data_IF_919830104763
#
_entry.id   IF_919830104763
#
_cell.length_a   1.000
_cell.length_b   1.000
_cell.length_c   1.000
_cell.angle_alpha   90.00
_cell.angle_beta   90.00
_cell.angle_gamma   90.00
#
_symmetry.space_group_name_H-M   'P 1'
#
loop_
_entity.id
_entity.type
_entity.pdbx_description
1 polymer ?
2 non-polymer ?
3 non-polymer ?
4 non-polymer ?
5 water ?
#
# COMPACT_ATOMS: atom_id res chain seq x y z
N UNK A 11 -20.65 -17.19 11.16
CA UNK A 11 -20.01 -17.52 9.84
C UNK A 11 -19.50 -16.27 9.12
N UNK A 12 -18.34 -16.41 8.50
CA UNK A 12 -17.63 -15.30 7.84
C UNK A 12 -17.15 -15.76 6.47
N UNK A 13 -17.43 -14.97 5.40
CA UNK A 13 -17.09 -15.44 4.05
C UNK A 13 -15.59 -15.50 3.80
N UNK A 14 -15.21 -16.30 2.82
CA UNK A 14 -13.81 -16.67 2.61
C UNK A 14 -12.97 -15.56 1.96
N UNK A 15 -13.57 -14.79 1.05
CA UNK A 15 -12.87 -13.68 0.38
C UNK A 15 -12.96 -12.41 1.23
N UNK A 16 -11.82 -11.73 1.37
CA UNK A 16 -11.81 -10.45 2.08
C UNK A 16 -12.74 -9.39 1.46
N UNK A 17 -12.96 -9.46 0.14
CA UNK A 17 -13.86 -8.50 -0.51
C UNK A 17 -15.35 -8.78 -0.31
N UNK A 18 -15.68 -9.89 0.36
CA UNK A 18 -17.05 -10.23 0.72
C UNK A 18 -17.42 -9.90 2.17
N UNK A 19 -16.50 -9.23 2.89
CA UNK A 19 -16.75 -8.91 4.29
C UNK A 19 -16.13 -7.56 4.63
N UNK A 20 -16.79 -6.79 5.52
CA UNK A 20 -16.19 -5.53 5.93
C UNK A 20 -15.02 -5.81 6.87
N UNK A 21 -13.91 -5.11 6.64
CA UNK A 21 -12.79 -5.11 7.57
C UNK A 21 -12.53 -3.67 8.02
N UNK A 22 -12.91 -3.35 9.26
CA UNK A 22 -12.72 -1.98 9.74
C UNK A 22 -11.26 -1.65 10.05
N UNK A 23 -10.98 -0.36 10.22
CA UNK A 23 -9.64 0.12 10.52
C UNK A 23 -9.11 -0.42 11.85
N UNK A 24 -9.99 -0.40 12.86
CA UNK A 24 -9.63 -0.81 14.21
C UNK A 24 -10.35 -2.10 14.56
N UNK A 25 -9.67 -2.95 15.31
CA UNK A 25 -10.21 -4.27 15.63
C UNK A 25 -9.69 -4.79 16.97
N UNK A 26 -10.06 -6.04 17.30
CA UNK A 26 -9.87 -6.57 18.65
C UNK A 26 -8.73 -7.56 18.81
N UNK A 27 -7.91 -7.70 17.78
CA UNK A 27 -6.93 -8.79 17.68
C UNK A 27 -5.59 -8.34 17.10
N UNK A 28 -5.18 -7.14 17.51
CA UNK A 28 -4.01 -6.50 16.90
C UNK A 28 -2.72 -7.25 17.22
N UNK A 29 -2.61 -7.78 18.43
CA UNK A 29 -1.45 -8.57 18.82
C UNK A 29 -1.31 -9.80 17.95
N UNK A 30 -2.41 -10.51 17.76
CA UNK A 30 -2.40 -11.74 16.98
C UNK A 30 -2.14 -11.47 15.51
N UNK A 31 -2.81 -10.47 14.95
CA UNK A 31 -2.66 -10.15 13.53
C UNK A 31 -1.22 -9.66 13.25
N UNK A 32 -0.66 -8.86 14.16
CA UNK A 32 0.72 -8.37 14.01
C UNK A 32 1.72 -9.52 13.95
N UNK A 33 1.56 -10.49 14.85
CA UNK A 33 2.40 -11.70 14.85
C UNK A 33 2.33 -12.49 13.54
N UNK A 34 1.12 -12.72 13.05
CA UNK A 34 0.93 -13.41 11.76
C UNK A 34 1.52 -12.62 10.60
N UNK A 35 1.40 -11.30 10.64
CA UNK A 35 1.95 -10.45 9.58
C UNK A 35 3.47 -10.38 9.57
N UNK A 36 4.09 -10.53 10.74
CA UNK A 36 5.56 -10.67 10.81
C UNK A 36 5.96 -11.94 10.06
N UNK A 37 5.25 -13.05 10.30
CA UNK A 37 5.53 -14.29 9.59
C UNK A 37 5.24 -14.20 8.08
N UNK A 38 4.18 -13.48 7.72
CA UNK A 38 3.87 -13.24 6.30
C UNK A 38 4.99 -12.47 5.59
N UNK A 39 5.44 -11.41 6.24
CA UNK A 39 6.49 -10.53 5.72
C UNK A 39 7.79 -11.31 5.51
N UNK A 40 8.15 -12.08 6.54
CA UNK A 40 9.33 -12.93 6.49
C UNK A 40 9.27 -13.98 5.37
N UNK A 41 8.10 -14.60 5.18
CA UNK A 41 7.89 -15.46 4.04
C UNK A 41 8.15 -14.75 2.70
N UNK A 42 7.61 -13.55 2.55
CA UNK A 42 7.84 -12.72 1.36
C UNK A 42 9.30 -12.43 1.11
N UNK A 43 10.05 -12.17 2.20
CA UNK A 43 11.48 -11.94 2.09
C UNK A 43 12.25 -13.14 1.55
N UNK A 44 11.72 -14.36 1.78
CA UNK A 44 12.34 -15.59 1.27
C UNK A 44 11.76 -16.08 -0.06
N UNK A 45 10.91 -15.28 -0.70
CA UNK A 45 10.23 -15.67 -1.94
C UNK A 45 9.17 -16.76 -1.76
N UNK A 46 8.65 -16.93 -0.56
CA UNK A 46 7.64 -17.94 -0.27
C UNK A 46 6.27 -17.27 -0.36
N UNK A 47 5.83 -17.02 -1.59
CA UNK A 47 4.62 -16.23 -1.86
C UNK A 47 3.33 -16.93 -1.37
N UNK A 48 3.30 -18.25 -1.45
CA UNK A 48 2.17 -19.06 -0.96
C UNK A 48 1.99 -18.88 0.53
N UNK A 49 3.09 -19.00 1.27
CA UNK A 49 3.10 -18.83 2.72
C UNK A 49 2.79 -17.40 3.12
N UNK A 50 3.33 -16.41 2.40
CA UNK A 50 2.95 -15.01 2.64
C UNK A 50 1.43 -14.82 2.55
N UNK A 51 0.85 -15.27 1.44
CA UNK A 51 -0.60 -15.10 1.22
C UNK A 51 -1.43 -15.83 2.28
N UNK A 52 -1.01 -17.03 2.66
CA UNK A 52 -1.68 -17.78 3.71
C UNK A 52 -1.70 -17.04 5.06
N UNK A 53 -0.55 -16.51 5.49
CA UNK A 53 -0.47 -15.78 6.76
C UNK A 53 -1.24 -14.46 6.68
N UNK A 54 -1.16 -13.77 5.55
CA UNK A 54 -1.90 -12.52 5.34
C UNK A 54 -3.42 -12.72 5.42
N UNK A 55 -3.91 -13.80 4.79
CA UNK A 55 -5.35 -14.12 4.85
C UNK A 55 -5.83 -14.45 6.28
N UNK A 56 -5.05 -15.24 7.02
CA UNK A 56 -5.38 -15.56 8.41
C UNK A 56 -5.43 -14.28 9.27
N UNK A 57 -4.40 -13.44 9.13
CA UNK A 57 -4.41 -12.17 9.86
C UNK A 57 -5.66 -11.35 9.52
N UNK A 58 -6.05 -11.31 8.24
CA UNK A 58 -7.20 -10.50 7.82
C UNK A 58 -8.51 -11.04 8.39
N UNK A 59 -8.60 -12.36 8.59
CA UNK A 59 -9.76 -12.95 9.27
C UNK A 59 -9.87 -12.40 10.69
N UNK A 60 -8.77 -12.40 11.41
CA UNK A 60 -8.76 -11.83 12.76
C UNK A 60 -9.24 -10.36 12.80
N UNK A 61 -8.86 -9.57 11.80
CA UNK A 61 -9.26 -8.16 11.73
C UNK A 61 -10.76 -7.98 11.53
N UNK A 62 -11.41 -8.96 10.89
CA UNK A 62 -12.84 -8.92 10.64
C UNK A 62 -13.71 -9.41 11.81
N UNK A 63 -13.10 -10.05 12.82
CA UNK A 63 -13.87 -10.61 13.94
C UNK A 63 -14.45 -9.51 14.84
N UNK A 64 -15.66 -9.72 15.36
CA UNK A 64 -16.29 -8.69 16.21
C UNK A 64 -15.82 -8.68 17.66
N UNK A 65 -15.02 -9.66 18.07
CA UNK A 65 -14.57 -9.83 19.45
C UNK A 65 -13.11 -10.29 19.50
N UNK A 66 -12.42 -10.07 20.63
CA UNK A 66 -11.08 -10.61 20.77
C UNK A 66 -11.10 -12.13 20.82
N UNK A 67 -10.07 -12.76 20.29
CA UNK A 67 -9.82 -14.19 20.46
C UNK A 67 -9.08 -14.36 21.78
N UNK A 68 -9.78 -14.86 22.79
CA UNK A 68 -9.19 -15.11 24.11
C UNK A 68 -8.84 -16.59 24.33
N UNK A 69 -9.59 -17.50 23.69
CA UNK A 69 -9.34 -18.95 23.82
C UNK A 69 -9.25 -19.57 22.44
N UNK A 70 -8.49 -20.66 22.31
CA UNK A 70 -8.32 -21.31 21.00
C UNK A 70 -9.63 -21.89 20.46
N UNK A 71 -10.57 -22.22 21.35
CA UNK A 71 -11.91 -22.66 20.92
C UNK A 71 -12.61 -21.65 20.00
N UNK A 72 -12.28 -20.34 20.12
CA UNK A 72 -12.83 -19.33 19.20
C UNK A 72 -12.36 -19.39 17.74
N UNK A 73 -11.32 -20.17 17.45
CA UNK A 73 -10.87 -20.35 16.06
C UNK A 73 -11.80 -21.24 15.21
N UNK A 74 -12.60 -22.09 15.86
CA UNK A 74 -13.52 -22.99 15.16
C UNK A 74 -14.40 -22.32 14.10
N UNK A 75 -14.46 -22.94 12.91
CA UNK A 75 -15.31 -22.49 11.81
C UNK A 75 -14.79 -21.32 10.98
N UNK A 76 -13.61 -20.78 11.31
CA UNK A 76 -13.06 -19.63 10.59
C UNK A 76 -12.28 -20.10 9.36
N UNK A 77 -12.47 -19.44 8.20
CA UNK A 77 -11.68 -19.81 7.02
C UNK A 77 -10.23 -19.38 7.16
N UNK A 78 -9.38 -19.89 6.27
CA UNK A 78 -7.98 -19.47 6.19
C UNK A 78 -7.22 -19.57 7.51
N UNK A 79 -7.63 -20.52 8.35
CA UNK A 79 -6.92 -20.79 9.60
C UNK A 79 -6.50 -22.23 9.65
N UNK A 80 -5.44 -22.53 8.90
CA UNK A 80 -4.79 -23.83 8.91
C UNK A 80 -3.97 -24.06 10.16
N UNK A 81 -3.19 -25.13 10.15
CA UNK A 81 -2.46 -25.59 11.33
C UNK A 81 -1.44 -24.55 11.83
N UNK A 82 -0.63 -24.02 10.91
CA UNK A 82 0.48 -23.15 11.28
C UNK A 82 -0.03 -21.87 11.96
N UNK A 83 -0.97 -21.18 11.32
CA UNK A 83 -1.52 -19.94 11.91
C UNK A 83 -2.20 -20.19 13.26
N UNK A 84 -2.94 -21.30 13.37
CA UNK A 84 -3.58 -21.68 14.64
C UNK A 84 -2.56 -21.90 15.76
N UNK A 85 -1.44 -22.54 15.44
CA UNK A 85 -0.38 -22.78 16.43
C UNK A 85 0.20 -21.46 16.96
N UNK A 86 0.34 -20.49 16.06
CA UNK A 86 0.90 -19.19 16.41
C UNK A 86 -0.02 -18.52 17.43
N UNK A 87 -1.32 -18.51 17.14
CA UNK A 87 -2.32 -17.90 18.04
C UNK A 87 -2.34 -18.66 19.39
N UNK A 88 -2.31 -19.98 19.33
CA UNK A 88 -2.25 -20.83 20.54
C UNK A 88 -1.11 -20.45 21.48
N UNK A 89 0.10 -20.34 20.94
CA UNK A 89 1.27 -20.00 21.76
C UNK A 89 1.13 -18.63 22.40
N UNK A 90 0.63 -17.67 21.63
CA UNK A 90 0.39 -16.32 22.13
C UNK A 90 -0.62 -16.30 23.28
N UNK A 91 -1.72 -17.04 23.12
CA UNK A 91 -2.75 -17.15 24.15
C UNK A 91 -2.25 -17.82 25.43
N UNK A 92 -1.47 -18.88 25.27
CA UNK A 92 -0.99 -19.69 26.38
C UNK A 92 0.26 -19.17 27.07
N UNK A 93 1.18 -18.58 26.30
CA UNK A 93 2.48 -18.13 26.83
C UNK A 93 2.80 -16.64 26.69
N UNK A 94 1.93 -15.89 26.01
CA UNK A 94 2.17 -14.47 25.76
C UNK A 94 3.22 -14.19 24.68
N UNK A 95 3.76 -15.23 24.07
CA UNK A 95 4.85 -15.11 23.11
C UNK A 95 4.83 -16.34 22.21
N UNK A 96 5.24 -16.17 20.95
CA UNK A 96 5.40 -17.27 19.99
C UNK A 96 6.89 -17.34 19.63
N UNK A 97 7.54 -18.46 19.92
CA UNK A 97 9.00 -18.60 19.73
C UNK A 97 9.43 -18.36 18.29
N UNK A 98 8.66 -18.87 17.34
CA UNK A 98 8.96 -18.68 15.92
C UNK A 98 8.96 -17.20 15.51
N UNK A 99 7.98 -16.44 16.00
CA UNK A 99 7.91 -15.01 15.73
C UNK A 99 9.10 -14.28 16.36
N UNK A 100 9.43 -14.62 17.61
CA UNK A 100 10.57 -14.01 18.28
C UNK A 100 11.88 -14.31 17.57
N UNK A 101 12.01 -15.54 17.06
CA UNK A 101 13.22 -15.94 16.34
C UNK A 101 13.36 -15.13 15.02
N UNK A 102 12.24 -14.98 14.33
CA UNK A 102 12.21 -14.15 13.13
C UNK A 102 12.62 -12.70 13.47
N UNK A 103 11.99 -12.10 14.48
CA UNK A 103 12.29 -10.71 14.86
C UNK A 103 13.77 -10.46 15.13
N UNK A 104 14.42 -11.41 15.79
CA UNK A 104 15.81 -11.26 16.21
C UNK A 104 16.78 -11.63 15.09
N UNK A 105 16.30 -12.24 14.00
CA UNK A 105 17.20 -12.76 12.98
C UNK A 105 17.78 -11.67 12.11
N UNK A 106 19.06 -11.79 11.80
CA UNK A 106 19.75 -10.79 11.01
C UNK A 106 19.16 -10.70 9.60
N UNK A 107 18.79 -11.85 9.04
CA UNK A 107 18.16 -11.88 7.71
C UNK A 107 16.88 -11.05 7.69
N UNK A 108 16.00 -11.28 8.64
CA UNK A 108 14.75 -10.52 8.69
C UNK A 108 14.99 -9.04 8.93
N UNK A 109 15.79 -8.71 9.96
CA UNK A 109 16.08 -7.31 10.29
C UNK A 109 16.69 -6.57 9.10
N UNK A 110 17.61 -7.22 8.37
CA UNK A 110 18.27 -6.56 7.24
C UNK A 110 17.32 -6.39 6.06
N UNK A 111 16.54 -7.41 5.79
CA UNK A 111 15.56 -7.35 4.71
C UNK A 111 14.51 -6.28 4.98
N UNK A 112 14.06 -6.18 6.23
CA UNK A 112 13.14 -5.10 6.63
C UNK A 112 13.79 -3.73 6.45
N UNK A 113 15.04 -3.62 6.89
CA UNK A 113 15.78 -2.35 6.76
C UNK A 113 15.88 -1.92 5.30
N UNK A 114 16.38 -2.81 4.46
CA UNK A 114 16.56 -2.48 3.04
C UNK A 114 15.23 -2.24 2.31
N UNK A 115 14.25 -3.12 2.50
CA UNK A 115 13.02 -3.04 1.70
C UNK A 115 12.23 -1.79 2.07
N UNK A 116 12.43 -1.28 3.29
CA UNK A 116 11.74 -0.04 3.69
C UNK A 116 12.23 1.19 2.92
N UNK A 117 13.48 1.17 2.46
CA UNK A 117 14.07 2.27 1.71
C UNK A 117 13.29 2.54 0.41
N UNK A 118 13.01 3.80 0.16
CA UNK A 118 12.38 4.24 -1.10
C UNK A 118 13.10 3.66 -2.31
N UNK A 119 12.34 2.97 -3.17
CA UNK A 119 12.85 2.36 -4.41
C UNK A 119 13.52 0.99 -4.28
N UNK A 120 13.44 0.37 -3.12
CA UNK A 120 14.04 -0.94 -2.87
C UNK A 120 12.96 -2.00 -2.66
N UNK A 121 12.91 -2.97 -3.56
CA UNK A 121 12.06 -4.17 -3.39
C UNK A 121 12.77 -5.37 -2.80
N UNK A 122 12.06 -6.50 -2.75
CA UNK A 122 12.61 -7.71 -2.14
C UNK A 122 13.79 -8.23 -2.95
N UNK A 123 13.71 -8.17 -4.29
CA UNK A 123 14.80 -8.74 -5.08
C UNK A 123 16.09 -7.98 -4.90
N UNK A 124 15.99 -6.66 -4.87
CA UNK A 124 17.16 -5.83 -4.65
C UNK A 124 17.73 -6.04 -3.25
N UNK A 125 16.85 -6.01 -2.24
CA UNK A 125 17.29 -6.21 -0.85
C UNK A 125 17.98 -7.57 -0.63
N UNK A 126 17.41 -8.62 -1.24
CA UNK A 126 17.98 -9.96 -1.13
C UNK A 126 19.36 -10.03 -1.80
N UNK A 127 19.47 -9.42 -2.98
CA UNK A 127 20.77 -9.38 -3.69
C UNK A 127 21.82 -8.71 -2.82
N UNK A 128 21.45 -7.57 -2.24
CA UNK A 128 22.37 -6.85 -1.39
C UNK A 128 22.75 -7.68 -0.17
N UNK A 129 21.77 -8.37 0.42
CA UNK A 129 22.03 -9.25 1.55
C UNK A 129 23.02 -10.32 1.16
N UNK A 130 22.76 -10.96 0.01
CA UNK A 130 23.64 -12.04 -0.48
C UNK A 130 25.06 -11.58 -0.78
N UNK A 131 25.21 -10.32 -1.17
CA UNK A 131 26.50 -9.67 -1.42
C UNK A 131 27.15 -9.06 -0.16
N UNK A 132 26.58 -9.32 1.01
CA UNK A 132 27.20 -8.98 2.29
C UNK A 132 26.92 -7.61 2.88
N UNK A 133 25.96 -6.90 2.31
CA UNK A 133 25.59 -5.57 2.80
C UNK A 133 24.59 -5.77 3.94
N UNK A 134 24.70 -4.96 4.98
CA UNK A 134 23.86 -5.09 6.18
C UNK A 134 23.23 -3.82 6.68
N UNK A 135 23.96 -2.71 6.59
CA UNK A 135 23.54 -1.46 7.20
C UNK A 135 23.32 -0.38 6.16
N UNK A 136 22.70 0.73 6.58
CA UNK A 136 22.52 1.84 5.68
C UNK A 136 23.88 2.44 5.28
N UNK A 137 24.82 2.46 6.22
CA UNK A 137 26.18 2.91 5.93
C UNK A 137 26.87 2.04 4.87
N UNK A 138 26.68 0.72 4.97
CA UNK A 138 27.15 -0.20 3.95
C UNK A 138 26.68 0.22 2.56
N UNK A 139 25.41 0.60 2.44
CA UNK A 139 24.86 1.06 1.15
C UNK A 139 25.48 2.37 0.69
N UNK A 140 25.66 3.30 1.63
CA UNK A 140 26.28 4.58 1.29
C UNK A 140 27.74 4.48 0.87
N UNK A 141 28.40 3.42 1.30
CA UNK A 141 29.80 3.15 0.91
C UNK A 141 29.91 2.55 -0.49
N UNK A 142 28.78 2.09 -1.06
CA UNK A 142 28.71 1.52 -2.42
C UNK A 142 27.70 2.23 -3.31
N UNK A 143 27.87 3.55 -3.52
CA UNK A 143 26.86 4.31 -4.29
C UNK A 143 26.66 3.81 -5.71
N UNK A 144 27.68 3.19 -6.30
CA UNK A 144 27.53 2.62 -7.64
C UNK A 144 26.46 1.50 -7.72
N UNK A 145 26.11 0.91 -6.58
CA UNK A 145 25.05 -0.10 -6.47
C UNK A 145 23.64 0.48 -6.35
N UNK A 146 23.50 1.80 -6.23
CA UNK A 146 22.22 2.43 -5.95
C UNK A 146 21.70 3.18 -7.17
N UNK A 147 20.38 3.12 -7.38
CA UNK A 147 19.70 3.99 -8.32
C UNK A 147 19.57 5.41 -7.71
N UNK A 148 19.26 6.39 -8.55
CA UNK A 148 19.06 7.75 -8.06
C UNK A 148 17.91 7.81 -7.05
N UNK A 149 16.86 7.03 -7.29
CA UNK A 149 15.73 6.90 -6.37
C UNK A 149 16.18 6.39 -4.99
N UNK A 150 16.97 5.34 -5.01
CA UNK A 150 17.50 4.75 -3.77
C UNK A 150 18.43 5.70 -3.03
N UNK A 151 19.25 6.44 -3.77
CA UNK A 151 20.09 7.49 -3.17
C UNK A 151 19.26 8.54 -2.43
N UNK A 152 18.15 8.94 -3.04
CA UNK A 152 17.26 9.90 -2.43
C UNK A 152 16.59 9.30 -1.17
N UNK A 153 16.18 8.06 -1.26
CA UNK A 153 15.65 7.34 -0.12
C UNK A 153 16.61 7.26 1.05
N UNK A 154 17.88 7.02 0.76
CA UNK A 154 18.90 7.01 1.82
C UNK A 154 19.17 8.38 2.43
N UNK A 155 19.24 9.41 1.59
CA UNK A 155 19.39 10.79 2.01
C UNK A 155 18.32 11.19 3.02
N UNK A 156 17.10 10.71 2.83
CA UNK A 156 15.96 11.12 3.64
C UNK A 156 15.41 10.02 4.49
N UNK A 157 16.20 9.00 4.81
CA UNK A 157 15.63 7.79 5.36
C UNK A 157 15.01 8.02 6.74
N UNK A 158 15.57 8.93 7.54
CA UNK A 158 15.00 9.16 8.90
C UNK A 158 13.55 9.66 8.78
N UNK A 159 13.37 10.72 8.01
CA UNK A 159 12.04 11.29 7.75
C UNK A 159 11.11 10.29 7.09
N UNK A 160 11.63 9.55 6.11
CA UNK A 160 10.75 8.59 5.41
C UNK A 160 10.33 7.37 6.27
N UNK A 161 11.06 7.07 7.35
CA UNK A 161 10.73 6.04 8.34
C UNK A 161 9.76 6.54 9.40
N UNK A 162 9.57 7.87 9.45
CA UNK A 162 8.65 8.53 10.42
C UNK A 162 7.26 8.46 9.85
N UNK A 163 6.27 7.93 10.63
CA UNK A 163 4.94 7.80 10.04
C UNK A 163 4.39 9.14 9.56
N UNK A 164 3.79 9.13 8.37
CA UNK A 164 3.11 10.27 7.84
C UNK A 164 1.78 10.37 8.56
N UNK A 165 1.44 11.59 8.98
CA UNK A 165 0.26 11.85 9.79
C UNK A 165 -0.82 12.49 8.96
N UNK A 166 -2.06 12.41 9.44
CA UNK A 166 -3.17 13.07 8.75
C UNK A 166 -2.93 14.56 8.56
N UNK A 167 -2.37 15.20 9.57
CA UNK A 167 -2.02 16.62 9.47
C UNK A 167 -1.07 16.94 8.30
N UNK A 168 -0.13 16.03 8.05
CA UNK A 168 0.77 16.13 6.90
C UNK A 168 -0.02 15.97 5.61
N UNK A 169 -0.93 15.00 5.59
CA UNK A 169 -1.75 14.74 4.42
C UNK A 169 -2.58 15.96 4.03
N UNK A 170 -3.18 16.60 5.03
CA UNK A 170 -4.02 17.76 4.76
C UNK A 170 -3.21 18.93 4.18
N UNK A 171 -2.01 19.17 4.72
CA UNK A 171 -1.13 20.20 4.20
C UNK A 171 -0.69 19.87 2.77
N UNK A 172 -0.34 18.62 2.51
CA UNK A 172 0.10 18.20 1.17
C UNK A 172 -1.03 18.27 0.15
N UNK A 173 -2.22 17.84 0.54
CA UNK A 173 -3.37 17.92 -0.33
C UNK A 173 -3.65 19.37 -0.74
N UNK A 174 -3.51 20.32 0.19
CA UNK A 174 -3.67 21.74 -0.15
C UNK A 174 -2.71 22.23 -1.25
N UNK A 175 -1.42 21.95 -1.11
CA UNK A 175 -0.45 22.40 -2.11
C UNK A 175 -0.63 21.67 -3.43
N UNK A 176 -1.00 20.39 -3.40
CA UNK A 176 -1.24 19.65 -4.65
C UNK A 176 -2.50 20.20 -5.32
N UNK A 177 -3.55 20.44 -4.55
CA UNK A 177 -4.79 21.02 -5.11
C UNK A 177 -4.56 22.42 -5.68
N UNK A 178 -3.78 23.25 -4.98
CA UNK A 178 -3.46 24.59 -5.48
C UNK A 178 -2.70 24.50 -6.82
N UNK A 179 -1.69 23.63 -6.89
CA UNK A 179 -0.90 23.49 -8.13
C UNK A 179 -1.74 22.95 -9.30
N UNK A 180 -2.55 21.93 -9.02
CA UNK A 180 -3.46 21.36 -10.03
C UNK A 180 -4.46 22.43 -10.53
N UNK A 181 -5.09 23.13 -9.59
CA UNK A 181 -6.09 24.18 -9.94
C UNK A 181 -5.56 25.34 -10.75
N UNK A 182 -4.34 25.77 -10.44
CA UNK A 182 -3.67 26.82 -11.19
C UNK A 182 -3.19 26.34 -12.57
N UNK A 183 -2.78 25.07 -12.68
CA UNK A 183 -2.37 24.51 -13.98
C UNK A 183 -3.55 24.29 -14.92
N UNK A 184 -4.68 23.84 -14.37
CA UNK A 184 -5.83 23.47 -15.17
C UNK A 184 -7.12 23.56 -14.37
N UNK A 185 -7.83 24.70 -14.45
CA UNK A 185 -9.13 24.79 -13.80
C UNK A 185 -10.04 23.62 -14.18
N UNK A 186 -10.71 23.05 -13.19
CA UNK A 186 -11.59 21.89 -13.38
C UNK A 186 -10.95 20.53 -13.11
N UNK A 187 -9.62 20.45 -13.15
CA UNK A 187 -8.94 19.19 -12.81
C UNK A 187 -9.13 18.95 -11.31
N UNK A 188 -9.20 17.69 -10.92
CA UNK A 188 -9.49 17.29 -9.53
C UNK A 188 -8.35 16.48 -8.96
N UNK A 189 -8.24 16.50 -7.64
CA UNK A 189 -7.28 15.72 -6.87
C UNK A 189 -8.07 14.90 -5.87
N UNK A 190 -7.84 13.60 -5.83
CA UNK A 190 -8.53 12.69 -4.92
C UNK A 190 -7.50 11.94 -4.08
N UNK A 191 -7.64 12.05 -2.76
CA UNK A 191 -6.79 11.30 -1.84
C UNK A 191 -7.16 9.84 -1.94
N UNK A 192 -6.19 8.97 -2.17
CA UNK A 192 -6.41 7.52 -2.23
C UNK A 192 -5.55 6.83 -1.15
N UNK A 193 -5.10 5.59 -1.39
CA UNK A 193 -4.30 4.85 -0.42
C UNK A 193 -4.96 4.68 0.92
N UNK A 194 -4.12 4.42 1.91
CA UNK A 194 -4.59 4.10 3.25
C UNK A 194 -5.36 5.22 3.90
N UNK A 195 -4.99 6.46 3.61
CA UNK A 195 -5.70 7.59 4.19
C UNK A 195 -7.16 7.69 3.73
N UNK A 196 -7.42 7.30 2.48
CA UNK A 196 -8.82 7.22 2.03
C UNK A 196 -9.60 6.16 2.82
N UNK A 197 -8.93 5.09 3.22
CA UNK A 197 -9.51 4.03 4.06
C UNK A 197 -9.65 4.40 5.55
N UNK A 198 -9.29 5.63 5.92
CA UNK A 198 -9.44 6.10 7.28
C UNK A 198 -8.22 5.99 8.17
N UNK A 199 -7.10 5.47 7.66
CA UNK A 199 -5.88 5.34 8.45
C UNK A 199 -5.46 6.70 9.01
N UNK A 200 -4.90 6.68 10.21
CA UNK A 200 -4.40 7.88 10.85
C UNK A 200 -2.95 8.13 10.51
N UNK A 201 -2.28 7.12 9.98
CA UNK A 201 -0.90 7.26 9.57
C UNK A 201 -0.61 6.42 8.32
N UNK A 202 0.58 6.61 7.76
CA UNK A 202 0.97 5.87 6.57
C UNK A 202 2.42 6.06 6.21
N UNK A 203 2.87 5.41 5.15
CA UNK A 203 4.26 5.49 4.71
C UNK A 203 4.44 6.54 3.60
N UNK A 204 3.34 6.94 3.00
CA UNK A 204 3.33 7.97 1.96
C UNK A 204 1.94 8.59 1.87
N UNK A 205 1.73 9.44 0.86
CA UNK A 205 0.41 9.98 0.53
C UNK A 205 0.22 9.70 -0.96
N UNK A 206 -0.93 9.15 -1.30
CA UNK A 206 -1.31 8.76 -2.65
C UNK A 206 -2.44 9.66 -3.18
N UNK A 207 -2.23 10.27 -4.34
CA UNK A 207 -3.20 11.17 -4.92
C UNK A 207 -3.46 10.70 -6.34
N UNK A 208 -4.73 10.76 -6.74
CA UNK A 208 -5.17 10.44 -8.08
C UNK A 208 -5.74 11.70 -8.71
N UNK A 209 -5.23 12.04 -9.90
CA UNK A 209 -5.58 13.28 -10.59
C UNK A 209 -6.31 12.96 -11.89
N UNK A 210 -7.39 13.71 -12.18
CA UNK A 210 -8.08 13.58 -13.47
C UNK A 210 -8.78 14.89 -13.86
N UNK A 211 -9.46 14.85 -15.00
CA UNK A 211 -10.26 15.97 -15.48
C UNK A 211 -11.52 15.38 -16.13
N UNK A 212 -12.70 16.00 -15.91
CA UNK A 212 -13.95 15.40 -16.42
C UNK A 212 -14.07 15.23 -17.96
N UNK A 213 -13.38 16.07 -18.72
CA UNK A 213 -13.24 15.93 -20.16
C UNK A 213 -12.02 15.08 -20.53
N UNK A 214 -12.28 13.88 -21.05
CA UNK A 214 -11.22 12.93 -21.44
C UNK A 214 -10.21 13.58 -22.36
N UNK A 215 -8.94 13.47 -22.01
CA UNK A 215 -7.85 14.08 -22.76
C UNK A 215 -7.37 15.42 -22.25
N UNK A 216 -8.18 16.13 -21.45
CA UNK A 216 -7.74 17.42 -20.91
C UNK A 216 -6.66 17.29 -19.83
N UNK A 217 -6.49 16.07 -19.31
CA UNK A 217 -5.44 15.73 -18.35
C UNK A 217 -4.05 15.57 -18.95
N UNK A 218 -3.97 15.52 -20.29
CA UNK A 218 -2.70 15.39 -20.98
C UNK A 218 -1.80 16.58 -20.69
N UNK A 219 -0.55 16.28 -20.31
CA UNK A 219 0.42 17.32 -20.00
C UNK A 219 0.20 18.05 -18.68
N UNK A 220 -0.71 17.58 -17.86
CA UNK A 220 -1.06 18.27 -16.63
C UNK A 220 0.02 18.04 -15.58
N UNK A 221 0.42 16.79 -15.42
CA UNK A 221 1.35 16.43 -14.31
C UNK A 221 2.69 17.18 -14.38
N UNK A 222 3.31 17.29 -15.57
CA UNK A 222 4.53 18.10 -15.64
C UNK A 222 4.36 19.56 -15.25
N UNK A 223 3.19 20.14 -15.57
CA UNK A 223 2.91 21.51 -15.14
C UNK A 223 2.75 21.62 -13.61
N UNK A 224 2.02 20.68 -13.04
CA UNK A 224 1.86 20.55 -11.57
C UNK A 224 3.23 20.44 -10.88
N UNK A 225 4.09 19.57 -11.41
CA UNK A 225 5.43 19.40 -10.84
C UNK A 225 6.30 20.64 -10.95
N UNK A 226 6.21 21.36 -12.07
CA UNK A 226 6.94 22.62 -12.23
C UNK A 226 6.55 23.61 -11.14
N UNK A 227 5.24 23.79 -10.95
CA UNK A 227 4.72 24.68 -9.92
C UNK A 227 5.21 24.30 -8.52
N UNK A 228 5.11 23.02 -8.18
CA UNK A 228 5.56 22.55 -6.87
C UNK A 228 7.07 22.69 -6.68
N UNK A 229 7.82 22.40 -7.73
CA UNK A 229 9.27 22.54 -7.70
C UNK A 229 9.65 24.01 -7.49
N UNK A 230 8.95 24.91 -8.16
CA UNK A 230 9.24 26.34 -8.06
C UNK A 230 8.97 26.86 -6.65
N UNK A 231 8.02 26.25 -5.96
CA UNK A 231 7.74 26.59 -4.57
C UNK A 231 8.68 25.99 -3.52
N UNK A 232 9.69 25.25 -3.94
CA UNK A 232 10.64 24.65 -3.03
C UNK A 232 10.14 23.42 -2.33
N UNK A 233 9.05 22.85 -2.84
CA UNK A 233 8.35 21.76 -2.15
C UNK A 233 8.80 20.36 -2.57
N UNK A 234 9.72 20.27 -3.53
CA UNK A 234 10.10 18.99 -4.10
C UNK A 234 11.60 18.72 -3.86
N UNK A 235 11.85 17.61 -3.18
CA UNK A 235 13.21 17.14 -2.97
C UNK A 235 13.66 16.15 -4.03
N UNK A 236 12.73 15.34 -4.51
CA UNK A 236 13.01 14.32 -5.49
C UNK A 236 11.75 14.10 -6.32
N UNK A 237 11.96 13.91 -7.62
CA UNK A 237 10.88 13.75 -8.56
C UNK A 237 11.32 12.79 -9.68
N UNK A 238 10.58 11.71 -9.88
CA UNK A 238 10.78 10.82 -11.03
C UNK A 238 9.46 10.71 -11.75
N UNK A 239 9.41 11.28 -12.94
CA UNK A 239 8.23 11.28 -13.79
C UNK A 239 8.34 10.11 -14.74
N UNK A 240 7.27 9.36 -14.92
CA UNK A 240 7.25 8.37 -15.97
C UNK A 240 5.94 8.46 -16.73
N UNK A 241 6.06 8.54 -18.05
CA UNK A 241 4.91 8.47 -18.94
C UNK A 241 4.27 7.08 -18.87
N UNK A 242 3.01 6.99 -19.25
CA UNK A 242 2.34 5.68 -19.35
C UNK A 242 3.08 4.79 -20.35
N UNK A 243 3.49 3.60 -19.89
CA UNK A 243 4.33 2.70 -20.67
C UNK A 243 3.50 1.61 -21.33
N UNK A 244 2.91 0.75 -20.49
CA UNK A 244 2.19 -0.44 -20.95
C UNK A 244 0.82 -0.09 -21.54
N UNK A 258 1.39 1.75 -15.75
CA UNK A 258 0.85 2.14 -17.04
C UNK A 258 -0.04 3.40 -16.98
N UNK A 259 -0.17 4.03 -15.82
CA UNK A 259 -0.68 5.39 -15.75
C UNK A 259 0.55 6.30 -15.73
N UNK A 260 0.40 7.51 -16.23
CA UNK A 260 1.38 8.56 -16.02
C UNK A 260 1.47 8.81 -14.51
N UNK A 261 2.69 8.88 -13.98
CA UNK A 261 2.87 9.12 -12.57
C UNK A 261 4.18 9.81 -12.23
N UNK A 262 4.21 10.38 -11.03
CA UNK A 262 5.37 11.05 -10.50
C UNK A 262 5.61 10.49 -9.09
N UNK A 263 6.77 9.88 -8.88
CA UNK A 263 7.18 9.35 -7.57
C UNK A 263 8.00 10.46 -6.93
N UNK A 264 7.50 11.01 -5.83
CA UNK A 264 8.08 12.22 -5.27
C UNK A 264 8.51 12.05 -3.85
N UNK A 265 9.48 12.84 -3.45
CA UNK A 265 9.69 13.18 -2.05
C UNK A 265 9.42 14.69 -1.93
N UNK A 266 8.44 15.05 -1.11
CA UNK A 266 8.13 16.46 -0.85
C UNK A 266 8.90 16.96 0.36
N UNK A 267 9.23 18.24 0.37
CA UNK A 267 9.78 18.91 1.55
C UNK A 267 8.61 19.63 2.22
N UNK A 268 8.07 19.04 3.26
CA UNK A 268 6.90 19.60 3.94
C UNK A 268 7.32 20.57 5.04
N UNK A 269 6.97 21.89 4.92
CA UNK A 269 7.35 22.80 6.01
C UNK A 269 6.55 22.49 7.27
N UNK A 270 7.20 22.65 8.41
CA UNK A 270 6.59 22.42 9.71
C UNK A 270 6.91 23.65 10.53
N UNK A 271 6.26 23.79 11.71
CA UNK A 271 6.65 24.88 12.59
C UNK A 271 8.13 24.74 13.05
N UNK A 272 8.99 25.61 12.48
CA UNK A 272 10.41 25.69 12.81
C UNK A 272 11.39 24.74 12.10
N UNK A 273 10.87 23.85 11.24
CA UNK A 273 11.69 22.81 10.62
C UNK A 273 11.03 22.36 9.32
N UNK A 274 11.28 21.11 8.90
CA UNK A 274 10.59 20.52 7.73
C UNK A 274 10.78 19.03 7.77
N UNK A 275 10.00 18.33 6.96
CA UNK A 275 10.01 16.88 6.91
C UNK A 275 9.90 16.38 5.48
N UNK A 276 10.75 15.41 5.09
CA UNK A 276 10.60 14.75 3.82
C UNK A 276 9.43 13.78 3.90
N UNK A 277 8.60 13.77 2.87
CA UNK A 277 7.43 12.91 2.82
C UNK A 277 7.26 12.34 1.41
N UNK A 278 7.13 11.02 1.31
CA UNK A 278 6.85 10.39 0.03
C UNK A 278 5.41 10.66 -0.42
N UNK A 279 5.26 11.05 -1.69
CA UNK A 279 3.97 11.32 -2.30
C UNK A 279 3.98 10.69 -3.70
N UNK A 280 2.94 9.93 -4.00
CA UNK A 280 2.70 9.40 -5.35
C UNK A 280 1.58 10.20 -5.99
N UNK A 281 1.85 10.76 -7.16
CA UNK A 281 0.82 11.46 -7.93
C UNK A 281 0.57 10.64 -9.18
N UNK A 282 -0.68 10.25 -9.37
CA UNK A 282 -1.06 9.38 -10.47
C UNK A 282 -2.13 10.11 -11.26
N UNK A 283 -1.99 10.11 -12.59
CA UNK A 283 -3.00 10.70 -13.47
C UNK A 283 -3.75 9.57 -14.17
N UNK A 284 -5.08 9.62 -14.12
CA UNK A 284 -5.90 8.69 -14.89
C UNK A 284 -6.88 9.45 -15.75
N UNK A 285 -7.10 8.98 -17.00
CA UNK A 285 -8.22 9.56 -17.75
C UNK A 285 -9.54 9.22 -17.08
N UNK A 286 -10.49 10.14 -17.15
CA UNK A 286 -11.72 10.02 -16.39
C UNK A 286 -12.49 8.73 -16.67
N UNK A 287 -12.42 8.22 -17.91
CA UNK A 287 -13.05 6.92 -18.25
C UNK A 287 -12.55 5.77 -17.36
N UNK A 288 -11.27 5.82 -16.96
CA UNK A 288 -10.66 4.78 -16.12
C UNK A 288 -10.60 5.11 -14.63
N UNK A 289 -11.00 6.33 -14.26
CA UNK A 289 -10.93 6.80 -12.88
C UNK A 289 -11.53 5.84 -11.83
N UNK A 290 -12.76 5.34 -12.05
CA UNK A 290 -13.29 4.43 -11.01
C UNK A 290 -12.42 3.20 -10.73
N UNK A 291 -11.83 2.62 -11.78
CA UNK A 291 -10.93 1.47 -11.65
C UNK A 291 -9.64 1.87 -10.96
N UNK A 292 -9.12 3.04 -11.31
CA UNK A 292 -7.92 3.56 -10.69
C UNK A 292 -8.15 3.88 -9.23
N UNK A 293 -9.28 4.51 -8.91
CA UNK A 293 -9.61 4.84 -7.51
C UNK A 293 -9.74 3.55 -6.68
N UNK A 294 -10.46 2.57 -7.22
CA UNK A 294 -10.59 1.26 -6.55
C UNK A 294 -9.24 0.59 -6.30
N UNK A 295 -8.42 0.49 -7.35
CA UNK A 295 -7.12 -0.13 -7.26
C UNK A 295 -6.19 0.56 -6.27
N UNK A 296 -6.12 1.88 -6.37
CA UNK A 296 -5.22 2.68 -5.55
C UNK A 296 -5.70 2.88 -4.11
N UNK A 297 -6.96 2.55 -3.80
CA UNK A 297 -7.48 2.71 -2.44
C UNK A 297 -7.12 1.50 -1.57
N UNK A 298 -6.93 0.34 -2.18
CA UNK A 298 -6.51 -0.83 -1.45
C UNK A 298 -7.57 -1.37 -0.49
N UNK A 299 -7.17 -2.04 0.58
CA UNK A 299 -5.77 -2.40 0.90
C UNK A 299 -5.17 -3.31 -0.16
N UNK A 300 -3.87 -3.51 -0.09
CA UNK A 300 -3.19 -4.40 -1.03
C UNK A 300 -3.87 -5.79 -1.04
N UNK A 301 -4.10 -6.35 0.15
CA UNK A 301 -4.76 -7.64 0.27
C UNK A 301 -6.20 -7.60 -0.23
N UNK A 302 -6.94 -6.55 0.12
CA UNK A 302 -8.32 -6.41 -0.36
C UNK A 302 -8.38 -6.48 -1.90
N UNK A 303 -7.49 -5.73 -2.57
CA UNK A 303 -7.48 -5.72 -4.02
C UNK A 303 -7.01 -7.05 -4.63
N UNK A 304 -6.02 -7.68 -4.03
CA UNK A 304 -5.63 -9.02 -4.44
C UNK A 304 -6.80 -9.98 -4.40
N UNK A 305 -7.54 -9.95 -3.29
CA UNK A 305 -8.71 -10.79 -3.10
C UNK A 305 -9.85 -10.42 -4.05
N UNK A 306 -10.04 -9.11 -4.27
CA UNK A 306 -11.05 -8.66 -5.22
C UNK A 306 -10.74 -9.14 -6.66
N UNK A 307 -9.47 -9.07 -7.05
CA UNK A 307 -9.04 -9.54 -8.38
C UNK A 307 -9.20 -11.07 -8.50
N UNK A 308 -8.83 -11.80 -7.46
CA UNK A 308 -8.97 -13.26 -7.46
C UNK A 308 -10.44 -13.68 -7.55
N UNK A 309 -11.28 -13.03 -6.76
CA UNK A 309 -12.74 -13.23 -6.83
C UNK A 309 -13.30 -12.99 -8.22
N UNK A 310 -12.93 -11.86 -8.83
CA UNK A 310 -13.42 -11.50 -10.17
C UNK A 310 -13.05 -12.59 -11.17
N UNK A 311 -11.80 -13.04 -11.13
CA UNK A 311 -11.31 -14.06 -12.06
C UNK A 311 -11.92 -15.42 -11.77
N UNK A 312 -11.79 -15.88 -10.53
CA UNK A 312 -12.20 -17.24 -10.17
C UNK A 312 -13.71 -17.44 -10.11
N UNK A 313 -14.45 -16.47 -9.58
CA UNK A 313 -15.90 -16.59 -9.43
C UNK A 313 -16.69 -16.03 -10.61
N UNK A 314 -16.23 -14.94 -11.23
CA UNK A 314 -16.98 -14.31 -12.32
C UNK A 314 -16.33 -14.40 -13.70
N UNK A 315 -15.12 -14.94 -13.80
CA UNK A 315 -14.44 -15.08 -15.08
C UNK A 315 -14.04 -13.76 -15.73
N UNK A 316 -13.88 -12.70 -14.93
CA UNK A 316 -13.52 -11.37 -15.43
C UNK A 316 -12.14 -11.01 -14.89
N UNK A 317 -11.39 -10.21 -15.64
CA UNK A 317 -10.07 -9.76 -15.19
C UNK A 317 -10.16 -8.30 -14.75
N UNK A 318 -9.92 -8.06 -13.46
CA UNK A 318 -9.97 -6.71 -12.91
C UNK A 318 -8.58 -6.17 -12.72
N UNK A 319 -8.33 -4.96 -13.18
CA UNK A 319 -7.11 -4.24 -12.80
C UNK A 319 -7.43 -2.77 -12.59
N UNK A 320 -6.40 -1.94 -12.45
CA UNK A 320 -6.60 -0.52 -12.18
C UNK A 320 -7.10 0.31 -13.36
N UNK A 321 -7.19 -0.31 -14.55
CA UNK A 321 -7.65 0.35 -15.77
C UNK A 321 -9.03 -0.04 -16.24
N UNK A 322 -9.55 -1.17 -15.76
CA UNK A 322 -10.78 -1.71 -16.31
C UNK A 322 -11.14 -3.10 -15.83
N UNK A 323 -12.25 -3.57 -16.38
CA UNK A 323 -12.78 -4.90 -16.04
C UNK A 323 -13.13 -5.56 -17.36
N UNK A 324 -12.35 -6.60 -17.70
CA UNK A 324 -12.34 -7.21 -19.01
C UNK A 324 -12.93 -8.63 -18.97
N UNK A 325 -13.80 -8.93 -19.93
CA UNK A 325 -14.31 -10.28 -20.15
C UNK A 325 -13.44 -10.88 -21.24
N UNK A 326 -12.54 -11.84 -20.89
CA UNK A 326 -11.62 -12.37 -21.89
C UNK A 326 -12.27 -13.30 -22.93
N UNK A 327 -13.45 -13.84 -22.63
CA UNK A 327 -14.22 -14.64 -23.59
C UNK A 327 -14.93 -13.76 -24.63
N UNK A 328 -15.65 -12.75 -24.16
CA UNK A 328 -16.36 -11.80 -25.02
C UNK A 328 -15.46 -10.71 -25.61
N UNK A 329 -14.29 -10.51 -25.03
CA UNK A 329 -13.34 -9.47 -25.44
C UNK A 329 -13.96 -8.07 -25.26
N UNK A 330 -14.62 -7.86 -24.11
CA UNK A 330 -15.35 -6.63 -23.79
C UNK A 330 -14.86 -5.98 -22.50
N UNK A 331 -15.00 -4.65 -22.40
CA UNK A 331 -14.68 -3.90 -21.18
C UNK A 331 -15.95 -3.34 -20.56
N UNK A 332 -16.04 -3.38 -19.23
CA UNK A 332 -17.18 -2.84 -18.49
C UNK A 332 -17.02 -1.33 -18.29
N UNK A 333 -18.05 -0.56 -18.64
CA UNK A 333 -18.06 0.88 -18.47
C UNK A 333 -18.64 1.18 -17.09
N UNK A 334 -17.78 1.63 -16.18
CA UNK A 334 -18.16 1.95 -14.80
C UNK A 334 -18.07 3.45 -14.65
N UNK A 335 -19.04 4.04 -13.96
CA UNK A 335 -19.00 5.45 -13.60
C UNK A 335 -18.52 5.65 -12.17
N UNK A 336 -18.56 4.59 -11.35
CA UNK A 336 -18.18 4.66 -9.95
C UNK A 336 -17.64 3.33 -9.45
N UNK A 337 -17.06 3.34 -8.24
CA UNK A 337 -16.69 2.10 -7.59
C UNK A 337 -17.91 1.21 -7.33
N UNK A 338 -19.02 1.84 -6.94
CA UNK A 338 -20.29 1.14 -6.70
C UNK A 338 -20.71 0.29 -7.91
N UNK A 339 -20.59 0.87 -9.11
CA UNK A 339 -20.86 0.15 -10.37
C UNK A 339 -20.04 -1.14 -10.49
N UNK A 340 -18.77 -1.06 -10.14
CA UNK A 340 -17.83 -2.19 -10.28
C UNK A 340 -18.22 -3.30 -9.32
N UNK A 341 -18.44 -2.96 -8.05
CA UNK A 341 -18.91 -3.92 -7.05
C UNK A 341 -20.20 -4.64 -7.50
N UNK A 342 -21.18 -3.83 -7.93
CA UNK A 342 -22.46 -4.33 -8.45
C UNK A 342 -22.25 -5.27 -9.63
N UNK A 343 -21.40 -4.89 -10.57
CA UNK A 343 -21.12 -5.73 -11.74
C UNK A 343 -20.53 -7.09 -11.36
N UNK A 344 -19.73 -7.12 -10.29
CA UNK A 344 -19.14 -8.37 -9.79
C UNK A 344 -20.02 -9.14 -8.81
N UNK A 345 -21.23 -8.65 -8.54
CA UNK A 345 -22.17 -9.32 -7.66
C UNK A 345 -21.79 -9.22 -6.20
N UNK A 346 -21.08 -8.16 -5.82
CA UNK A 346 -20.62 -7.96 -4.45
C UNK A 346 -21.37 -6.79 -3.81
N UNK A 347 -21.70 -6.92 -2.53
CA UNK A 347 -22.23 -5.80 -1.77
C UNK A 347 -21.13 -4.74 -1.68
N UNK A 348 -21.51 -3.47 -1.82
CA UNK A 348 -20.55 -2.37 -1.80
C UNK A 348 -19.92 -2.23 -0.42
N UNK A 349 -18.61 -2.02 -0.39
CA UNK A 349 -17.89 -1.74 0.84
C UNK A 349 -17.27 -0.38 0.68
N UNK A 350 -17.61 0.57 1.55
CA UNK A 350 -16.90 1.84 1.47
C UNK A 350 -15.41 1.66 1.82
N UNK A 351 -14.56 2.63 1.47
CA UNK A 351 -13.10 2.51 1.67
C UNK A 351 -12.68 2.12 3.10
N UNK A 352 -13.32 2.71 4.10
CA UNK A 352 -13.03 2.36 5.51
C UNK A 352 -13.34 0.91 5.93
N UNK A 353 -14.06 0.16 5.10
CA UNK A 353 -14.26 -1.27 5.34
C UNK A 353 -13.42 -2.16 4.42
N UNK A 354 -12.41 -1.58 3.75
CA UNK A 354 -11.50 -2.33 2.88
C UNK A 354 -10.13 -2.55 3.53
N UNK A 355 -10.08 -2.51 4.86
CA UNK A 355 -8.80 -2.59 5.58
C UNK A 355 -8.36 -4.04 5.83
N UNK A 356 -8.44 -4.86 4.78
CA UNK A 356 -8.13 -6.27 4.87
C UNK A 356 -6.64 -6.47 5.09
X LIG B 1 0.04 4.93 0.66
X LIG C 1 2.02 5.00 -2.72
X LIG D 1 -1.24 -1.53 -4.27
X LIG D 1 -1.52 -2.89 -4.59
X LIG D 1 -0.52 -3.81 -4.62
X LIG D 1 0.76 -3.44 -4.36
X LIG D 1 1.05 -2.12 -4.05
X LIG D 1 0.03 -1.17 -4.00
X LIG D 1 -2.68 -3.26 -4.82
X LIG D 1 1.74 -4.37 -4.41
X LIG D 1 -2.35 -0.56 -4.23
X LIG D 1 -3.15 -0.77 -2.94
X LIG D 1 -2.64 0.31 -2.02
X LIG D 1 -2.31 1.43 -3.00
X LIG D 1 -1.92 0.81 -4.23
X LIG D 1 -3.61 0.72 -1.06
X LIG D 1 -1.26 2.41 -2.48
X LIG D 1 -0.07 1.72 -2.14
X LIG D 1 0.66 2.01 -0.73
X LIG D 1 0.76 3.52 -0.57
X LIG D 1 1.91 1.17 -0.69
X LIG D 1 -0.37 1.37 0.31
X LIG D 1 -1.27 2.08 1.45
X LIG D 1 -1.48 3.52 1.08
X LIG D 1 -2.46 1.17 1.57
X LIG D 1 -0.44 1.92 2.81
X LIG D 1 0.51 3.02 3.55
X LIG D 1 -0.31 3.57 4.68
X LIG D 1 0.93 4.02 2.50
X LIG D 1 1.68 2.21 4.04
X LIG E 1 12.96 -4.96 -7.08
X LIG E 1 12.11 -3.74 -7.05
X LIG E 1 12.10 -6.16 -7.13
X LIG E 1 13.81 -5.02 -5.87
X LIG E 1 13.81 -4.98 -8.30
X LIG F 1 5.27 -21.26 -0.99
X LIG F 1 4.03 -22.07 -0.96
X LIG F 1 5.20 -20.24 0.07
X LIG F 1 5.40 -20.60 -2.31
X LIG F 1 6.44 -22.13 -0.75
X LIG G 1 10.55 -5.88 16.98
X LIG G 1 9.67 -6.67 16.10
X LIG G 1 9.74 -5.02 17.88
X LIG G 1 11.39 -6.77 17.80
X LIG G 1 11.42 -5.03 16.12
X LIG H 1 22.12 -11.93 -8.60
X LIG H 1 20.83 -12.49 -8.15
X LIG H 1 21.88 -10.73 -9.43
X LIG H 1 22.94 -11.56 -7.42
X LIG H 1 22.85 -12.95 -9.39
#
# INVERSE_FOLDING_TARGET
GSAAAPLSPAWMPAYACQRPTPLTHHNTGLSEALEILAEAAGFEGSEGRLLTFCRAASVLKALPSPVTTLSQLQGLPHFGEHSSRVVQELLEHGVCEEVERVRRSERYQTMKLFTQIFGVGVKTADRWYREGLRTLDDLREQPQKLTQQQKAGLQHHQDLSTPVLRSDVDALQQVVEEAVGQALPGATVTLTGGFRRGKLQGHDVDFLITHPKEGQEAGLLPRVMCRLQDQGLILYHQHQHSCCESPTRLAQQSHMDAFERSFCIFRLPQPGSWKAVRVDLVVAPVSQFPFALLGWTGSKLFQRELRRFSRKEKGLWLNSHGLFDPEQKTFFQAASEEDIFRHLGLEYLPPEQRNA
MN MN
MN MN
DCP N1 C2 N3 C4 C5 C6 O2 N4 C1' C2' C3' C4' O4' O3' C5' O5' PA O1A O2A O3A PB O1B O2B O3B PG O1G O2G O3G
SO4 S O1 O2 O3 O4
SO4 S O1 O2 O3 O4
SO4 S O1 O2 O3 O4
SO4 S O1 O2 O3 O4
#
